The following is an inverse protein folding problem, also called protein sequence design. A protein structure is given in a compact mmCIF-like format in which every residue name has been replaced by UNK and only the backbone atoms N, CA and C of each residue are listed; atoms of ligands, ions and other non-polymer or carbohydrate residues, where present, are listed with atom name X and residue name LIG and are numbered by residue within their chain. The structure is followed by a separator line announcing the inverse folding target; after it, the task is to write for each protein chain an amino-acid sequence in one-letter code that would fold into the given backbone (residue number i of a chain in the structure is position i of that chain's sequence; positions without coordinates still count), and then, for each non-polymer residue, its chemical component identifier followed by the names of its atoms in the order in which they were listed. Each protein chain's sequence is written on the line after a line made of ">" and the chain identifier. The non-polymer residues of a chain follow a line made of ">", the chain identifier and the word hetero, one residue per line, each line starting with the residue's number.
data_IF_803545923398
#
_entry.id   IF_803545923398
#
_cell.length_a   1.000
_cell.length_b   1.000
_cell.length_c   1.000
_cell.angle_alpha   90.00
_cell.angle_beta   90.00
_cell.angle_gamma   90.00
#
_symmetry.space_group_name_H-M   'P 1'
#
loop_
_entity.id
_entity.type
_entity.pdbx_description
1 polymer ?
#
# COMPACT_ATOMS: atom_id res chain seq x y z
N UNK A 1 33.11 -5.23 -15.88
CA UNK A 1 32.70 -6.66 -14.55
C UNK A 1 32.50 -6.23 -13.80
N UNK A 2 30.79 -6.26 -13.30
CA UNK A 2 30.48 -5.92 -12.56
C UNK A 2 30.83 -6.72 -11.17
N UNK A 3 31.45 -5.95 -10.38
CA UNK A 3 31.86 -6.79 -8.73
C UNK A 3 30.72 -7.35 -8.24
N UNK A 4 30.13 -8.64 -8.66
CA UNK A 4 29.46 -8.98 -7.25
C UNK A 4 29.48 -9.21 -5.88
N UNK A 5 29.99 -8.62 -5.41
CA UNK A 5 30.18 -7.77 -3.56
C UNK A 5 28.81 -8.76 -2.63
N UNK A 6 29.09 -9.63 -2.17
CA UNK A 6 28.60 -10.68 -1.34
C UNK A 6 27.89 -9.54 -0.29
N UNK A 7 26.57 -9.72 -0.01
CA UNK A 7 25.93 -9.04 1.14
C UNK A 7 26.55 -9.58 2.25
N UNK A 8 26.70 -11.09 2.15
CA UNK A 8 27.11 -11.89 3.50
C UNK A 8 28.04 -12.03 4.27
N UNK A 9 29.16 -11.61 2.98
CA UNK A 9 30.60 -10.89 3.29
C UNK A 9 30.88 -10.68 4.87
N UNK A 10 31.77 -11.39 5.73
CA UNK A 10 32.10 -10.57 7.01
C UNK A 10 33.30 -9.66 6.69
N UNK A 11 33.19 -8.51 6.84
CA UNK A 11 34.17 -7.01 6.74
C UNK A 11 34.87 -6.86 8.35
N UNK A 12 36.17 -6.61 8.41
CA UNK A 12 36.95 -6.00 9.13
C UNK A 12 36.24 -4.09 9.62
N UNK A 13 36.49 -3.78 10.94
CA UNK A 13 36.21 -2.49 11.39
C UNK A 13 36.95 -2.03 11.49
N UNK A 14 37.39 -0.69 10.78
CA UNK A 14 38.33 0.21 10.49
C UNK A 14 38.95 0.70 11.96
N UNK A 15 37.70 1.07 13.05
CA UNK A 15 38.25 1.43 14.35
C UNK A 15 38.58 0.92 15.52
N UNK A 16 38.39 -0.89 15.10
CA UNK A 16 38.54 -1.79 15.58
C UNK A 16 38.78 -3.01 15.14
N UNK A 17 39.83 -3.52 15.06
CA UNK A 17 40.05 -5.39 14.10
C UNK A 17 39.15 -6.84 15.05
N UNK A 18 39.17 -6.53 16.24
CA UNK A 18 38.18 -7.64 16.91
C UNK A 18 36.68 -7.58 15.98
N UNK A 19 36.37 -6.39 15.64
CA UNK A 19 34.48 -6.66 15.14
C UNK A 19 34.55 -6.99 13.77
N UNK A 20 34.27 -8.04 12.95
CA UNK A 20 34.14 -8.70 11.77
C UNK A 20 32.40 -8.60 12.18
N UNK A 21 31.92 -7.33 10.84
CA UNK A 21 31.07 -7.01 10.34
C UNK A 21 30.21 -7.70 9.23
N UNK A 22 28.95 -7.93 8.75
CA UNK A 22 28.01 -8.73 7.56
C UNK A 22 28.43 -7.10 6.85
N UNK A 23 29.13 -6.95 5.43
CA UNK A 23 28.57 -5.88 4.87
C UNK A 23 27.71 -5.15 5.20
N UNK A 24 26.33 -5.78 4.57
CA UNK A 24 24.96 -4.83 4.53
C UNK A 24 24.64 -4.20 5.85
N UNK A 25 25.51 -4.23 7.21
CA UNK A 25 25.32 -3.92 8.34
C UNK A 25 26.61 -2.72 8.60
N UNK A 26 27.62 -2.55 8.18
CA UNK A 26 28.78 -1.97 8.19
C UNK A 26 28.39 -0.48 8.60
N UNK A 27 27.38 -0.23 7.54
CA UNK A 27 27.43 1.97 7.93
C UNK A 27 26.48 1.90 9.13
N UNK A 28 25.88 0.77 9.09
CA UNK A 28 25.29 1.59 10.57
C UNK A 28 26.57 1.02 12.19
N UNK A 29 27.01 -0.03 11.62
CA UNK A 29 27.88 -0.21 12.87
C UNK A 29 29.10 1.03 12.54
N UNK A 30 29.71 1.62 11.50
CA UNK A 30 30.59 2.77 11.77
C UNK A 30 30.21 3.76 12.87
N UNK A 31 28.63 4.04 12.54
CA UNK A 31 28.46 5.03 13.12
C UNK A 31 28.03 5.16 14.31
N UNK A 32 27.92 3.83 15.14
CA UNK A 32 28.14 3.30 16.77
C UNK A 32 29.41 3.11 17.33
N UNK A 33 30.35 2.69 16.77
CA UNK A 33 31.87 2.54 16.71
C UNK A 33 31.92 4.05 16.70
N UNK A 34 32.52 5.03 15.97
CA UNK A 34 33.07 5.82 16.29
C UNK A 34 32.74 6.78 17.42
N UNK A 35 31.47 6.59 18.02
CA UNK A 35 31.15 7.01 19.46
C UNK A 35 32.05 6.28 19.98
N UNK A 36 31.90 5.12 20.33
CA UNK A 36 32.65 4.50 21.07
C UNK A 36 34.47 4.18 21.22
N UNK A 37 34.63 4.71 19.85
CA UNK A 37 36.20 5.03 19.53
C UNK A 37 36.99 6.67 18.80
N UNK A 38 36.47 7.81 19.77
CA UNK A 38 36.40 8.90 19.61
C UNK A 38 37.77 9.41 19.33
N UNK A 39 38.86 8.71 19.80
CA UNK A 39 40.49 8.94 19.68
C UNK A 39 41.03 8.53 18.16
N UNK A 40 40.54 7.54 17.66
CA UNK A 40 40.68 6.97 16.81
C UNK A 40 40.94 8.46 15.09
N UNK A 41 41.28 8.88 15.07
CA UNK A 41 41.32 9.91 13.92
C UNK A 41 41.50 9.53 12.28
N UNK A 42 40.33 8.92 12.14
CA UNK A 42 39.42 8.46 10.77
C UNK A 42 38.89 9.44 10.43
N UNK A 43 38.52 9.66 9.19
CA UNK A 43 37.95 10.29 8.13
C UNK A 43 37.17 9.71 7.37
N UNK A 44 36.15 10.13 7.28
CA UNK A 44 35.43 9.76 6.02
C UNK A 44 35.77 10.38 4.21
N UNK A 45 35.31 9.46 3.78
CA UNK A 45 35.90 9.34 2.46
C UNK A 45 34.74 10.15 1.39
N UNK A 46 34.93 11.26 0.92
CA UNK A 46 33.65 12.37 -0.17
C UNK A 46 32.72 11.21 -0.93
N UNK A 47 33.97 9.95 -1.50
CA UNK A 47 33.56 9.30 -2.54
C UNK A 47 32.57 8.15 -2.38
N UNK A 48 32.41 7.58 -0.94
CA UNK A 48 32.10 7.25 -0.16
C UNK A 48 32.08 6.92 1.43
N UNK A 49 31.10 6.90 2.20
CA UNK A 49 31.17 6.76 3.53
C UNK A 49 31.30 5.52 4.12
N UNK A 50 31.64 4.46 3.49
CA UNK A 50 32.13 3.52 4.42
C UNK A 50 33.42 3.83 4.22
N UNK A 51 34.57 4.05 3.39
CA UNK A 51 35.51 4.42 3.63
C UNK A 51 35.72 5.33 4.87
N UNK A 52 36.83 4.60 5.82
CA UNK A 52 37.59 5.34 7.21
C UNK A 52 38.84 5.23 6.78
N UNK A 53 39.55 6.22 6.42
CA UNK A 53 41.09 6.68 6.47
C UNK A 53 40.89 7.71 7.38
N UNK A 54 42.64 7.13 7.81
CA UNK A 54 43.59 8.42 8.62
C UNK A 54 43.46 10.23 8.34
N UNK A 55 42.98 10.78 8.94
CA UNK A 55 43.17 12.23 8.36
C UNK A 55 44.64 12.92 7.08
N UNK A 56 45.89 11.91 7.61
CA UNK A 56 46.72 12.81 6.66
C UNK A 56 46.88 11.67 5.69
N UNK A 57 46.46 10.45 5.25
CA UNK A 57 46.52 9.82 4.22
C UNK A 57 45.08 9.60 3.04
N UNK A 58 43.92 10.83 3.38
CA UNK A 58 42.93 11.19 3.05
C UNK A 58 43.21 11.60 1.20
N UNK A 59 44.13 12.84 1.53
CA UNK A 59 44.76 13.10 -0.03
C UNK A 59 45.13 12.05 -0.90
N UNK A 60 46.03 10.98 -0.08
CA UNK A 60 46.13 9.86 -1.37
C UNK A 60 45.06 8.79 -1.76
N UNK A 61 44.05 8.63 -0.72
CA UNK A 61 42.67 8.19 -0.87
C UNK A 61 42.19 8.71 -2.33
N UNK A 62 42.15 10.17 -2.02
CA UNK A 62 41.33 10.66 -3.16
C UNK A 62 42.16 10.48 -4.43
N UNK A 63 43.02 10.13 -4.52
CA UNK A 63 43.91 9.91 -5.69
C UNK A 63 43.80 8.80 -6.31
N UNK A 64 43.73 7.69 -5.61
CA UNK A 64 43.67 6.35 -5.11
C UNK A 64 42.04 5.19 -5.46
N UNK A 65 40.98 6.10 -4.88
CA UNK A 65 39.80 5.64 -4.51
C UNK A 65 39.31 4.84 -5.66
N UNK A 66 38.57 3.54 -5.19
CA UNK A 66 38.13 2.82 -6.23
C UNK A 66 36.59 2.86 -6.40
N UNK A 67 36.29 3.80 -5.87
CA UNK A 67 35.07 4.47 -5.98
C UNK A 67 34.66 5.59 -6.69
N UNK A 68 35.74 6.29 -6.60
CA UNK A 68 36.12 7.69 -7.59
C UNK A 68 35.49 7.72 -9.27
N UNK A 69 35.91 6.36 -9.94
CA UNK A 69 35.61 6.16 -11.46
C UNK A 69 34.21 5.88 -11.31
N UNK A 70 33.30 5.22 -10.58
CA UNK A 70 31.85 5.22 -10.39
C UNK A 70 31.27 7.05 -10.83
N UNK A 71 31.46 7.82 -9.88
CA UNK A 71 31.19 9.26 -10.01
C UNK A 71 31.93 9.86 -11.33
N UNK A 72 32.83 9.79 -11.38
CA UNK A 72 33.58 10.40 -12.81
C UNK A 72 32.94 9.77 -14.12
N UNK A 73 32.28 8.82 -14.39
CA UNK A 73 31.78 8.28 -15.10
C UNK A 73 30.56 9.17 -15.53
N UNK A 74 29.92 8.78 -14.35
CA UNK A 74 28.94 10.00 -14.46
C UNK A 74 28.89 11.09 -15.01
N UNK A 75 29.63 11.83 -14.50
CA UNK A 75 29.97 13.56 -14.95
C UNK A 75 30.16 13.40 -16.01
N UNK A 76 31.24 12.69 -16.65
CA UNK A 76 31.82 12.93 -18.29
C UNK A 76 30.97 11.44 -19.51
N UNK A 77 29.70 10.68 -18.93
CA UNK A 77 29.05 10.09 -19.80
C UNK A 77 28.01 11.14 -20.11
N UNK A 78 27.69 12.68 -20.16
CA UNK A 78 26.16 13.48 -20.19
C UNK A 78 26.77 14.19 -21.71
N UNK A 79 27.77 13.73 -22.53
CA UNK A 79 28.36 13.94 -23.83
C UNK A 79 28.05 12.82 -25.28
N UNK A 80 27.13 11.72 -24.32
CA UNK A 80 26.42 10.88 -25.53
C UNK A 80 25.17 11.02 -25.96
N UNK A 81 25.02 11.11 -26.91
CA UNK A 81 23.44 11.77 -27.42
C UNK A 81 22.67 10.55 -26.98
N UNK A 82 21.43 11.06 -26.13
CA UNK A 82 20.55 10.15 -25.16
C UNK A 82 19.70 9.04 -25.92
N UNK A 83 19.80 7.83 -25.95
CA UNK A 83 19.54 7.15 -26.78
C UNK A 83 18.44 6.41 -25.79
N UNK A 84 17.55 6.89 -26.02
CA UNK A 84 16.00 6.82 -25.38
C UNK A 84 16.04 5.04 -24.89
N UNK A 85 16.57 4.79 -23.94
CA UNK A 85 16.59 3.41 -23.05
C UNK A 85 14.97 2.73 -23.67
N UNK A 86 13.83 3.27 -23.75
CA UNK A 86 12.90 2.60 -24.12
C UNK A 86 12.43 3.48 -25.18
N UNK A 87 12.53 3.05 -26.56
CA UNK A 87 12.22 4.00 -27.73
C UNK A 87 10.38 3.82 -27.18
N UNK A 88 9.55 4.51 -27.82
CA UNK A 88 8.71 4.66 -27.67
C UNK A 88 7.96 4.22 -29.27
N UNK A 89 7.37 2.84 -29.31
CA UNK A 89 7.05 2.27 -30.50
C UNK A 89 5.78 3.71 -30.50
N UNK A 90 5.95 3.81 -32.28
CA UNK A 90 4.46 4.65 -33.07
C UNK A 90 3.80 3.35 -33.01
N UNK A 91 2.87 3.35 -31.79
CA UNK A 91 1.41 2.03 -32.01
C UNK A 91 0.24 3.44 -32.58
N UNK A 92 0.12 3.25 -33.74
CA UNK A 92 -1.49 3.78 -34.36
C UNK A 92 -2.64 2.82 -33.51
N UNK A 93 -3.06 3.46 -32.44
CA UNK A 93 -3.89 3.39 -31.88
C UNK A 93 -5.60 3.86 -32.42
N UNK A 94 -6.10 3.65 -33.04
CA UNK A 94 -7.49 3.39 -33.81
C UNK A 94 -7.81 4.63 -32.51
N UNK A 95 -8.87 5.86 -32.97
CA UNK A 95 -9.45 6.43 -31.85
C UNK A 95 -10.50 6.75 -32.09
N UNK A 96 -11.66 5.42 -32.47
CA UNK A 96 -12.89 5.30 -33.27
C UNK A 96 -13.73 5.59 -31.70
N UNK A 97 -13.18 5.12 -30.34
CA UNK A 97 -13.57 5.19 -29.15
C UNK A 97 -13.34 6.35 -28.41
N UNK A 98 -14.20 7.76 -28.64
CA UNK A 98 -13.88 8.97 -27.88
C UNK A 98 -14.62 9.01 -26.78
N UNK A 99 -14.44 8.93 -25.76
CA UNK A 99 -14.91 8.88 -24.59
C UNK A 99 -15.49 10.68 -23.85
N UNK A 100 -15.39 10.98 -25.02
CA UNK A 100 -15.73 12.28 -24.88
C UNK A 100 -17.63 13.05 -25.76
N UNK A 101 -17.29 11.83 -26.29
CA UNK A 101 -19.27 11.78 -27.51
C UNK A 101 -20.24 11.20 -26.91
N UNK A 102 -20.09 10.81 -25.30
CA UNK A 102 -21.08 10.16 -24.53
C UNK A 102 -21.57 11.22 -23.69
N UNK A 103 -22.70 11.73 -24.53
CA UNK A 103 -23.38 12.77 -23.88
C UNK A 103 -24.04 12.48 -22.60
N UNK A 104 -23.67 12.09 -21.86
CA UNK A 104 -23.97 11.70 -20.30
C UNK A 104 -24.18 12.27 -19.46
N UNK A 105 -24.94 12.94 -18.09
CA UNK A 105 -25.28 13.86 -17.08
C UNK A 105 -24.03 13.31 -16.16
N UNK A 106 -23.67 14.96 -15.73
CA UNK A 106 -22.72 14.91 -14.72
C UNK A 106 -23.13 13.73 -13.72
N UNK A 107 -22.03 12.69 -13.14
CA UNK A 107 -22.38 12.10 -12.02
C UNK A 107 -22.76 13.10 -10.75
N UNK A 108 -23.44 12.99 -9.50
CA UNK A 108 -23.78 13.69 -8.85
C UNK A 108 -23.48 12.80 -7.32
N UNK A 109 -22.58 12.62 -6.91
CA UNK A 109 -22.19 11.58 -5.73
C UNK A 109 -23.10 11.86 -4.51
N UNK A 110 -23.80 13.35 -4.37
CA UNK A 110 -24.99 13.47 -3.42
C UNK A 110 -26.33 12.60 -3.40
N UNK A 111 -26.45 12.69 -4.70
CA UNK A 111 -28.01 11.86 -5.34
C UNK A 111 -27.83 10.53 -5.07
N UNK A 112 -26.42 9.98 -5.43
CA UNK A 112 -26.25 8.87 -5.63
C UNK A 112 -25.83 8.45 -4.32
N UNK A 113 -25.47 9.10 -3.06
CA UNK A 113 -25.87 8.61 -1.56
C UNK A 113 -27.03 8.43 -1.15
N UNK A 114 -27.71 9.40 -1.94
CA UNK A 114 -29.42 9.53 -1.01
C UNK A 114 -30.10 8.00 -1.56
N UNK A 115 -29.83 7.58 -2.88
CA UNK A 115 -30.69 6.65 -3.24
C UNK A 115 -30.24 4.98 -3.32
N UNK A 116 -29.01 5.03 -2.52
CA UNK A 116 -27.96 3.84 -2.37
C UNK A 116 -27.87 3.61 -0.98
N UNK A 117 -27.68 2.36 -0.24
CA UNK A 117 -27.57 1.45 0.95
C UNK A 117 -26.04 2.20 1.52
N UNK A 118 -26.09 3.38 1.30
CA UNK A 118 -24.92 3.95 1.85
C UNK A 118 -25.25 4.81 3.23
N UNK A 119 -23.85 4.71 3.91
CA UNK A 119 -24.53 5.59 5.41
C UNK A 119 -24.17 7.06 5.44
N UNK A 120 -25.14 7.87 5.68
CA UNK A 120 -24.12 9.37 5.56
C UNK A 120 -24.34 9.72 6.98
N UNK A 121 -23.59 10.73 7.22
CA UNK A 121 -23.26 11.37 8.73
C UNK A 121 -23.32 13.15 8.12
N UNK A 122 -24.19 13.46 9.53
CA UNK A 122 -24.12 15.41 9.54
C UNK A 122 -23.09 16.17 10.00
N UNK A 123 -22.07 16.64 9.83
CA UNK A 123 -20.89 16.99 10.68
C UNK A 123 -21.53 18.65 11.36
N UNK A 124 -20.81 19.24 11.90
CA UNK A 124 -21.23 20.10 12.36
C UNK A 124 -22.78 20.71 12.89
N UNK A 125 -23.44 19.67 13.50
CA UNK A 125 -24.95 20.41 13.60
C UNK A 125 -24.93 20.33 14.94
N UNK A 126 -26.18 20.61 15.91
CA UNK A 126 -26.48 20.11 17.28
C UNK A 126 -26.80 19.32 17.33
N UNK A 127 -26.48 18.56 18.66
CA UNK A 127 -26.43 17.01 19.21
C UNK A 127 -27.89 16.30 18.82
N UNK A 128 -28.94 17.12 18.98
CA UNK A 128 -30.30 16.68 18.61
C UNK A 128 -30.64 16.32 17.12
N UNK A 129 -29.93 16.96 16.42
CA UNK A 129 -29.97 17.07 15.14
C UNK A 129 -29.06 16.00 14.21
N UNK A 130 -28.32 15.91 14.91
CA UNK A 130 -27.17 14.64 14.53
C UNK A 130 -28.26 13.52 15.27
N UNK A 131 -29.08 13.18 16.13
CA UNK A 131 -29.24 12.26 16.79
C UNK A 131 -30.88 11.77 16.17
N UNK A 132 -31.47 13.09 15.13
CA UNK A 132 -32.36 12.82 13.99
C UNK A 132 -32.09 12.58 13.20
N UNK A 133 -30.90 12.97 12.59
CA UNK A 133 -30.84 12.43 11.17
C UNK A 133 -30.32 11.10 11.17
N UNK A 134 -29.27 10.40 12.62
CA UNK A 134 -29.21 8.73 12.25
C UNK A 134 -30.50 8.17 12.52
N UNK A 135 -31.75 8.65 13.05
CA UNK A 135 -32.71 7.89 13.04
C UNK A 135 -33.39 8.27 11.51
N UNK A 136 -33.03 8.48 10.77
CA UNK A 136 -33.77 9.19 9.51
C UNK A 136 -32.93 8.54 8.62
N UNK A 137 -31.61 8.59 8.60
CA UNK A 137 -31.04 7.55 7.83
C UNK A 137 -31.26 6.24 8.34
N UNK A 138 -30.86 5.59 9.30
CA UNK A 138 -31.69 4.68 10.06
C UNK A 138 -33.47 3.68 8.92
N UNK A 139 -34.46 4.87 9.41
CA UNK A 139 -35.34 4.45 8.39
C UNK A 139 -35.57 4.47 7.06
N UNK A 140 -34.79 5.23 6.19
CA UNK A 140 -33.95 5.09 5.09
C UNK A 140 -33.58 3.73 4.11
N UNK A 141 -32.51 3.53 5.02
CA UNK A 141 -31.53 2.17 4.34
C UNK A 141 -32.41 1.13 4.66
N UNK A 142 -33.40 0.87 5.66
CA UNK A 142 -34.37 0.14 6.19
C UNK A 142 -35.50 0.02 4.79
N UNK A 143 -35.84 1.20 4.61
CA UNK A 143 -36.69 1.33 3.13
C UNK A 143 -36.11 0.30 1.79
N UNK A 144 -35.17 0.84 1.62
CA UNK A 144 -34.10 0.55 0.48
C UNK A 144 -33.64 -0.46 0.52
N UNK A 145 -33.38 -1.43 1.97
CA UNK A 145 -33.20 -3.05 1.71
C UNK A 145 -34.05 -3.53 1.61
N UNK A 146 -35.65 -3.16 1.95
CA UNK A 146 -36.74 -3.81 1.63
C UNK A 146 -36.50 -3.42 0.10
N UNK A 147 -36.36 -2.44 -0.45
CA UNK A 147 -37.04 -2.71 -1.99
C UNK A 147 -35.72 -3.54 -2.84
N UNK A 148 -34.88 -3.62 -2.33
CA UNK A 148 -34.14 -4.25 -3.06
C UNK A 148 -33.87 -5.81 -2.69
N UNK A 149 -34.43 -6.12 -1.76
CA UNK A 149 -34.91 -7.55 -1.52
C UNK A 149 -36.15 -8.21 -2.65
N UNK A 150 -36.96 -6.89 -2.83
CA UNK A 150 -38.28 -6.91 -3.72
C UNK A 150 -38.33 -7.19 -4.92
N UNK A 151 -36.67 -6.54 -5.82
CA UNK A 151 -36.38 -6.62 -6.81
C UNK A 151 -35.48 -7.78 -7.45
N UNK A 152 -35.18 -8.89 -6.45
CA UNK A 152 -34.36 -9.81 -6.68
C UNK A 152 -35.28 -11.03 -7.42
N UNK A 153 -36.19 -11.01 -7.41
CA UNK A 153 -37.68 -11.68 -7.43
C UNK A 153 -38.46 -11.86 -8.44
N UNK A 154 -38.02 -10.63 -9.22
CA UNK A 154 -39.00 -10.21 -10.79
C UNK A 154 -37.94 -10.97 -11.76
N UNK A 155 -38.96 -12.07 -12.71
CA UNK A 155 -38.53 -12.91 -13.83
C UNK A 155 -37.85 -11.82 -15.15
N UNK A 156 -36.67 -11.89 -15.49
CA UNK A 156 -35.96 -11.29 -16.22
C UNK A 156 -37.18 -11.75 -17.89
N UNK A 157 -37.63 -11.06 -17.95
CA UNK A 157 -38.06 -10.78 -19.54
C UNK A 157 -36.82 -9.80 -19.86
N UNK A 158 -36.28 -10.78 -21.18
CA UNK A 158 -35.27 -10.97 -21.69
C UNK A 158 -35.69 -9.93 -23.25
N UNK A 159 -34.99 -8.60 -23.37
CA UNK A 159 -35.56 -7.65 -24.46
C UNK A 159 -33.89 -8.14 -25.17
N UNK A 160 -33.82 -8.46 -26.15
CA UNK A 160 -32.58 -8.85 -26.88
C UNK A 160 -32.21 -7.45 -27.29
N UNK A 161 -30.57 -7.58 -27.28
CA UNK A 161 -29.97 -6.39 -27.90
C UNK A 161 -28.62 -7.64 -28.41
N UNK A 162 -28.55 -7.40 -29.62
CA UNK A 162 -27.49 -8.14 -30.48
C UNK A 162 -26.47 -7.44 -30.00
N UNK A 163 -25.45 -8.45 -29.17
CA UNK A 163 -23.81 -7.95 -29.58
C UNK A 163 -23.12 -9.69 -29.10
N UNK A 164 -22.53 -10.03 -30.29
CA UNK A 164 -21.79 -11.11 -30.72
C UNK A 164 -20.49 -11.14 -29.54
N UNK A 165 -20.52 -12.64 -28.92
CA UNK A 165 -19.93 -12.44 -28.14
C UNK A 165 -18.20 -13.14 -28.53
N UNK A 166 -17.19 -12.41 -28.90
CA UNK A 166 -16.02 -12.31 -28.85
C UNK A 166 -15.06 -13.51 -28.22
N UNK A 167 -13.90 -13.99 -28.49
CA UNK A 167 -13.55 -15.09 -27.14
C UNK A 167 -12.49 -14.32 -26.58
N UNK A 168 -13.30 -14.01 -25.48
CA UNK A 168 -12.13 -13.37 -24.32
C UNK A 168 -11.12 -14.78 -23.94
N UNK A 169 -10.05 -14.85 -23.95
CA UNK A 169 -9.25 -15.37 -23.63
C UNK A 169 -8.74 -15.07 -22.11
N UNK A 170 -9.36 -15.23 -21.36
CA UNK A 170 -9.11 -14.72 -19.83
C UNK A 170 -7.86 -15.80 -19.46
N UNK A 171 -6.36 -15.45 -19.11
CA UNK A 171 -5.25 -16.59 -18.47
C UNK A 171 -6.31 -16.58 -16.94
N UNK A 172 -6.62 -17.68 -16.20
CA UNK A 172 -6.52 -17.86 -15.21
C UNK A 172 -5.60 -17.34 -14.49
N UNK A 173 -5.76 -16.69 -13.38
CA UNK A 173 -4.71 -16.39 -12.30
C UNK A 173 -4.41 -17.72 -11.46
N UNK A 174 -3.33 -17.73 -10.71
CA UNK A 174 -3.00 -18.87 -10.39
C UNK A 174 -3.78 -18.61 -8.85
N UNK A 175 -4.36 -19.54 -8.04
CA UNK A 175 -5.10 -20.07 -7.20
C UNK A 175 -4.55 -19.43 -5.99
N UNK A 176 -4.63 -18.30 -5.28
CA UNK A 176 -3.95 -18.18 -4.24
C UNK A 176 -5.12 -18.75 -3.11
N UNK A 177 -3.47 -19.10 -2.13
CA UNK A 177 -3.74 -19.64 -1.01
C UNK A 177 -4.60 -19.44 -0.05
N UNK A 178 -6.01 -19.73 0.09
CA UNK A 178 -6.86 -19.55 0.95
C UNK A 178 -6.67 -19.25 2.25
N UNK A 179 -6.52 -18.39 2.94
CA UNK A 179 -6.12 -17.89 4.52
C UNK A 179 -7.79 -18.58 4.96
N UNK A 180 -7.56 -19.63 5.65
CA UNK A 180 -8.76 -20.11 6.35
C UNK A 180 -7.80 -20.31 8.15
N UNK A 181 -7.98 -18.78 8.50
CA UNK A 181 -8.03 -18.69 9.83
C UNK A 181 -9.28 -19.04 10.44
N UNK A 182 -9.99 -20.15 10.71
CA UNK A 182 -10.56 -20.36 11.83
C UNK A 182 -10.58 -19.41 13.10
N UNK A 183 -11.03 -17.87 13.22
CA UNK A 183 -11.25 -17.47 14.25
C UNK A 183 -11.79 -17.88 15.56
N UNK A 184 -11.68 -18.94 15.90
CA UNK A 184 -12.52 -19.77 17.67
C UNK A 184 -12.39 -18.41 18.25
N UNK A 185 -13.28 -17.72 18.22
CA UNK A 185 -13.86 -16.40 19.36
C UNK A 185 -13.58 -17.25 21.00
N UNK A 186 -12.99 -16.12 21.16
CA UNK A 186 -12.23 -16.33 22.81
C UNK A 186 -14.28 -16.59 23.65
N UNK A 187 -13.69 -18.09 24.58
CA UNK A 187 -15.02 -18.36 25.07
C UNK A 187 -15.83 -17.41 26.13
N UNK A 188 -14.67 -16.61 26.35
CA UNK A 188 -15.75 -15.45 26.92
C UNK A 188 -16.78 -14.42 26.56
N UNK A 189 -16.18 -14.81 24.73
CA UNK A 189 -16.93 -14.15 24.54
C UNK A 189 -18.54 -14.35 24.30
N UNK A 190 -18.11 -15.53 24.00
CA UNK A 190 -19.32 -16.50 23.67
C UNK A 190 -19.98 -16.65 24.97
N UNK A 191 -19.80 -16.47 26.25
CA UNK A 191 -20.03 -16.76 27.08
C UNK A 191 -21.02 -14.97 27.56
N UNK A 192 -20.72 -14.35 27.74
CA UNK A 192 -21.30 -12.87 27.51
C UNK A 192 -22.22 -12.85 26.28
N UNK A 193 -22.32 -13.24 24.86
CA UNK A 193 -23.34 -13.41 24.11
C UNK A 193 -24.14 -13.98 25.01
N UNK A 194 -24.49 -15.14 25.61
CA UNK A 194 -24.62 -16.16 26.27
C UNK A 194 -26.15 -15.48 27.10
N UNK A 195 -25.62 -14.63 28.05
CA UNK A 195 -26.07 -13.67 29.29
C UNK A 195 -26.50 -12.85 28.66
N UNK A 196 -25.84 -11.77 27.17
CA UNK A 196 -26.93 -11.08 27.42
C UNK A 196 -28.08 -11.52 26.75
N UNK A 197 -28.46 -13.11 25.92
CA UNK A 197 -29.62 -13.45 25.46
C UNK A 197 -30.43 -13.92 26.71
N UNK A 198 -29.94 -14.41 27.38
CA UNK A 198 -30.47 -14.90 28.65
C UNK A 198 -31.36 -13.36 29.54
N UNK A 199 -30.64 -12.30 29.00
CA UNK A 199 -31.20 -11.20 29.98
C UNK A 199 -32.39 -10.18 29.07
N UNK A 200 -32.33 -10.58 27.81
CA UNK A 200 -33.44 -10.71 27.02
C UNK A 200 -34.52 -10.98 27.39
N UNK A 201 -34.13 -12.51 27.67
CA UNK A 201 -35.55 -13.03 27.97
C UNK A 201 -36.37 -13.00 29.32
N UNK A 202 -35.50 -12.95 30.33
CA UNK A 202 -36.16 -12.02 31.34
C UNK A 202 -36.80 -11.49 31.55
N UNK A 203 -36.36 -10.04 30.78
CA UNK A 203 -37.13 -8.37 30.67
C UNK A 203 -38.10 -8.58 30.19
N UNK A 204 -38.71 -9.86 29.04
CA UNK A 204 -39.27 -9.93 28.63
C UNK A 204 -40.50 -10.96 29.15
N UNK A 205 -40.25 -11.78 30.48
CA UNK A 205 -41.00 -12.09 30.94
C UNK A 205 -41.67 -11.00 32.43
N UNK A 206 -41.75 -10.14 32.19
CA UNK A 206 -41.85 -9.53 33.80
C UNK A 206 -42.76 -8.38 33.11
N UNK A 207 -43.11 -8.19 31.58
CA UNK A 207 -44.05 -7.26 30.90
C UNK A 207 -45.27 -7.83 30.52
N UNK A 208 -45.83 -9.32 31.21
CA UNK A 208 -47.11 -10.16 30.76
C UNK A 208 -47.10 -10.50 32.25
N UNK A 209 -47.98 -9.60 33.22
CA UNK A 209 -48.65 -9.68 33.89
C UNK A 209 -49.66 -8.55 34.82
#
# INVERSE_FOLDING_TARGET
>A
MDNFVDPEEKVMCPYNPAHHIMRKRLNTHLVKCKKNYPDTKLVECDFNVIHKIPEPELQYHHENCPDRHKIEISIYQEAGVEINKFPIHNIHVPTDECWDDLNVPTYDPKKYCESKEILRHLDVASAGQRRQFRMEERRRIGQLSNISSMKSDRPMSRASTNSTPGPSNRKDLPETRGHSMAEEAPGEVENLLRRIKSEANQSFRLVKK
#
